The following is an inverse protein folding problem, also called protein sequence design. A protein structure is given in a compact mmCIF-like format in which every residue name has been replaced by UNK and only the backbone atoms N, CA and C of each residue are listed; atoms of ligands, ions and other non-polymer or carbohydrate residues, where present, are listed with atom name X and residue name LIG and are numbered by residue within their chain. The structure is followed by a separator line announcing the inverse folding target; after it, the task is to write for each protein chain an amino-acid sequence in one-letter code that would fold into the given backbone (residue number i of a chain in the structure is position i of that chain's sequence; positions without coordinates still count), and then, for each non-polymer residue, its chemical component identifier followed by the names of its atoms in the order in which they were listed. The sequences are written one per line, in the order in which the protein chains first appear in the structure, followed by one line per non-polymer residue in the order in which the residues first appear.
data_IF_833738169747
#
_entry.id   IF_833738169747
#
_cell.length_a   1.000
_cell.length_b   1.000
_cell.length_c   1.000
_cell.angle_alpha   90.00
_cell.angle_beta   90.00
_cell.angle_gamma   90.00
#
_symmetry.space_group_name_H-M   'P 1'
#
loop_
_entity.id
_entity.type
_entity.pdbx_description
1 polymer ?
#
# COMPACT_ATOMS: atom_id res chain seq x y z
N UNK A 1 1.07 -9.21 -14.18
CA UNK A 1 1.84 -9.00 -13.03
C UNK A 1 0.79 -9.49 -11.53
N UNK A 2 1.28 -10.12 -10.40
CA UNK A 2 0.13 -9.82 -8.94
C UNK A 2 0.02 -8.39 -8.94
N UNK A 3 -0.83 -8.25 -7.63
CA UNK A 3 -0.78 -6.90 -7.20
C UNK A 3 -0.20 -7.14 -5.73
N UNK A 4 0.45 -6.35 -5.25
CA UNK A 4 1.56 -6.70 -4.13
C UNK A 4 1.40 -5.47 -3.21
N UNK A 5 1.52 -5.76 -1.90
CA UNK A 5 1.62 -4.36 -0.76
C UNK A 5 2.33 -5.37 0.20
N UNK A 6 3.66 -4.45 0.82
CA UNK A 6 4.59 -4.80 1.70
C UNK A 6 4.09 -4.40 3.20
N UNK A 7 4.27 -5.24 4.06
CA UNK A 7 4.07 -4.28 5.36
C UNK A 7 5.27 -4.92 6.34
N UNK A 8 5.66 -3.96 6.43
CA UNK A 8 7.18 -4.00 7.42
C UNK A 8 7.11 -4.05 8.91
N UNK A 9 6.65 -5.30 9.38
CA UNK A 9 6.73 -5.26 10.87
C UNK A 9 7.20 -5.50 11.75
N UNK A 10 7.27 -5.54 13.14
CA UNK A 10 8.35 -5.81 14.12
C UNK A 10 9.23 -4.24 14.36
N UNK A 11 8.73 -3.22 13.91
CA UNK A 11 9.49 -1.77 14.72
C UNK A 11 9.58 -1.48 15.78
N UNK A 12 8.61 -3.03 17.11
CA UNK A 12 8.90 -2.45 18.23
C UNK A 12 10.12 -2.74 19.02
N UNK A 13 11.17 -3.47 17.92
CA UNK A 13 12.20 -4.40 18.55
C UNK A 13 13.46 -3.03 18.56
N UNK A 14 14.21 -3.60 19.17
CA UNK A 14 15.44 -2.48 19.03
C UNK A 14 16.43 -2.34 17.94
N UNK A 15 16.29 -3.66 17.50
CA UNK A 15 17.27 -4.06 16.34
C UNK A 15 16.70 -3.98 15.38
N UNK A 16 15.29 -3.34 15.02
CA UNK A 16 14.44 -2.99 13.75
C UNK A 16 15.04 -1.85 13.02
N UNK A 17 15.16 -2.21 11.72
CA UNK A 17 15.91 -0.68 10.55
C UNK A 17 15.25 -0.51 9.36
N UNK A 18 14.13 0.15 9.56
CA UNK A 18 13.24 0.68 8.85
C UNK A 18 13.96 0.73 7.20
N UNK A 19 14.61 1.86 7.76
CA UNK A 19 15.65 2.45 6.15
C UNK A 19 16.05 0.86 5.27
N UNK A 20 16.96 0.60 6.26
CA UNK A 20 17.65 -0.80 5.70
C UNK A 20 16.74 -2.09 5.12
N UNK A 21 15.67 -2.28 5.53
CA UNK A 21 14.70 -3.08 4.72
C UNK A 21 14.38 -1.91 3.63
N UNK A 22 13.61 -1.02 3.90
CA UNK A 22 13.24 -0.39 2.71
C UNK A 22 14.07 -0.32 1.25
N UNK A 23 15.44 -0.63 1.22
CA UNK A 23 16.50 0.00 1.07
C UNK A 23 16.58 -1.89 0.32
N UNK A 24 16.71 -3.04 0.83
CA UNK A 24 16.57 -4.32 0.11
C UNK A 24 15.68 -4.30 -0.54
N UNK A 25 14.17 -3.97 -0.20
CA UNK A 25 13.22 -4.30 -0.98
C UNK A 25 13.39 -3.30 -2.29
N UNK A 26 14.11 -2.67 -2.16
CA UNK A 26 14.28 -1.61 -3.63
C UNK A 26 15.33 -2.14 -4.27
N UNK A 27 16.47 -3.05 -3.80
CA UNK A 27 17.54 -3.38 -4.56
C UNK A 27 16.99 -4.84 -4.68
N UNK A 28 15.53 -5.55 -4.12
CA UNK A 28 15.24 -6.96 -4.85
C UNK A 28 13.94 -6.43 -5.98
N UNK A 29 13.07 -5.68 -6.07
CA UNK A 29 12.24 -5.20 -6.62
C UNK A 29 12.30 -4.24 -7.58
N UNK A 30 12.87 -2.73 -7.42
CA UNK A 30 13.51 -1.78 -8.28
C UNK A 30 12.36 -0.79 -7.66
N UNK A 31 12.46 0.22 -8.96
CA UNK A 31 11.57 1.50 -8.97
C UNK A 31 9.99 1.17 -8.45
N UNK A 32 9.43 -0.13 -8.76
CA UNK A 32 8.11 0.17 -8.18
C UNK A 32 7.97 0.05 -6.61
N UNK A 33 8.65 -0.14 -6.14
CA UNK A 33 8.28 -0.37 -4.43
C UNK A 33 8.33 1.53 -4.16
N UNK A 34 7.36 1.41 -3.23
CA UNK A 34 6.62 3.08 -2.88
C UNK A 34 6.65 3.01 -1.50
N UNK A 35 7.41 3.99 -0.87
CA UNK A 35 6.80 4.26 0.32
C UNK A 35 5.76 4.88 0.89
N UNK A 36 4.45 4.36 1.34
CA UNK A 36 3.40 5.06 1.56
C UNK A 36 3.46 5.94 3.48
N UNK A 37 3.63 4.36 4.12
CA UNK A 37 3.67 4.49 5.62
C UNK A 37 5.03 4.76 6.05
N UNK A 38 5.75 5.74 7.08
CA UNK A 38 6.95 5.77 7.29
C UNK A 38 7.18 6.24 8.82
N UNK A 39 7.43 5.26 9.40
CA UNK A 39 8.45 5.64 10.56
C UNK A 39 8.76 6.79 11.13
N UNK A 40 8.93 7.77 12.05
CA UNK A 40 9.33 9.55 12.21
C UNK A 40 10.17 9.00 13.68
N UNK A 41 11.29 9.46 13.89
CA UNK A 41 11.70 9.12 15.26
C UNK A 41 13.68 9.01 15.22
N UNK A 42 13.76 8.64 16.46
CA UNK A 42 15.15 8.80 16.60
C UNK A 42 15.39 6.94 16.67
N UNK A 43 16.89 6.17 16.04
CA UNK A 43 16.90 4.82 16.90
C UNK A 43 16.01 4.23 17.49
N UNK A 44 15.34 3.55 17.68
CA UNK A 44 14.66 2.41 19.02
C UNK A 44 13.73 3.42 19.49
N UNK A 45 13.37 4.43 18.78
CA UNK A 45 12.26 5.18 19.42
C UNK A 45 11.62 5.95 18.33
N UNK A 46 10.08 5.18 17.97
CA UNK A 46 9.56 5.92 17.49
C UNK A 46 8.16 7.24 17.91
N UNK A 47 8.51 8.09 17.19
CA UNK A 47 7.74 9.13 17.55
C UNK A 47 6.35 9.36 17.01
N UNK A 48 6.42 9.09 15.65
CA UNK A 48 5.28 9.05 14.69
C UNK A 48 5.21 8.55 13.98
N UNK A 49 4.04 8.02 13.35
CA UNK A 49 4.24 7.35 11.48
C UNK A 49 3.06 7.91 10.73
N UNK A 50 4.16 8.57 9.71
CA UNK A 50 3.86 9.27 8.61
C UNK A 50 3.39 8.52 7.43
N UNK A 51 2.04 9.18 7.44
CA UNK A 51 1.38 8.80 5.88
C UNK A 51 1.70 9.93 4.40
N UNK A 52 2.02 9.48 3.94
CA UNK A 52 2.93 10.08 2.44
C UNK A 52 1.68 10.52 1.58
N UNK A 53 0.90 9.34 1.40
CA UNK A 53 0.04 9.48 0.30
C UNK A 53 -1.44 10.55 1.22
N UNK A 54 -1.31 11.02 2.46
CA UNK A 54 -2.16 11.50 3.24
C UNK A 54 -2.07 12.52 3.56
N UNK A 55 -0.26 12.66 3.44
CA UNK A 55 0.28 14.18 4.35
C UNK A 55 0.02 14.54 5.79
N UNK A 56 -0.25 12.97 6.49
CA UNK A 56 -0.95 13.11 7.85
C UNK A 56 0.19 11.96 8.86
N UNK A 57 0.22 12.84 10.29
CA UNK A 57 1.13 11.98 10.90
C UNK A 57 0.56 11.42 12.26
N UNK A 58 0.40 10.41 12.56
CA UNK A 58 0.00 9.48 13.63
C UNK A 58 0.59 8.97 14.80
N UNK A 59 0.07 9.56 16.36
CA UNK A 59 0.84 8.51 17.16
C UNK A 59 -0.08 7.32 17.82
N UNK A 60 0.27 6.44 18.34
CA UNK A 60 -0.38 5.28 18.96
C UNK A 60 -0.54 5.12 20.33
N UNK A 61 -1.60 4.84 21.14
CA UNK A 61 -2.15 4.15 22.31
C UNK A 61 -1.23 3.03 22.61
N UNK A 62 -0.03 2.89 23.24
CA UNK A 62 0.50 1.67 23.39
C UNK A 62 -0.24 0.38 24.31
N UNK A 63 -1.42 0.66 24.97
CA UNK A 63 -2.16 -0.06 25.54
C UNK A 63 -3.68 -0.90 24.18
N UNK A 64 -4.29 0.63 23.95
CA UNK A 64 -4.87 0.02 23.16
C UNK A 64 -5.11 0.15 21.73
N UNK A 65 -3.95 0.69 21.33
CA UNK A 65 -3.60 0.88 19.25
C UNK A 65 -4.30 1.70 18.80
N UNK A 66 -5.01 2.99 19.49
CA UNK A 66 -5.78 3.71 18.77
C UNK A 66 -4.92 5.16 18.51
N UNK A 67 -5.12 5.31 17.01
CA UNK A 67 -4.68 6.02 16.44
C UNK A 67 -5.08 7.69 16.99
N UNK A 68 -3.90 8.63 17.10
CA UNK A 68 -4.30 10.21 17.04
C UNK A 68 -3.74 11.31 15.94
N UNK A 69 -4.21 11.66 15.14
CA UNK A 69 -3.74 12.47 14.01
C UNK A 69 -2.88 13.60 15.09
N UNK A 70 -1.38 13.81 14.51
CA UNK A 70 -0.38 14.99 15.04
C UNK A 70 0.05 15.80 13.80
N UNK A 71 0.54 16.62 14.53
CA UNK A 71 1.24 17.88 13.20
C UNK A 71 2.19 16.66 12.60
N UNK A 72 2.24 17.18 11.49
CA UNK A 72 3.40 16.55 10.49
C UNK A 72 4.65 17.12 10.80
N UNK A 73 5.84 16.20 11.27
CA UNK A 73 6.92 16.71 11.20
C UNK A 73 7.55 17.24 10.12
N UNK A 74 8.79 18.03 10.30
CA UNK A 74 9.48 18.64 8.93
C UNK A 74 10.35 17.63 9.14
N UNK A 75 10.52 17.31 8.24
CA UNK A 75 11.87 16.13 7.47
C UNK A 75 11.94 16.20 5.84
N UNK A 76 13.41 16.76 5.73
CA UNK A 76 13.91 16.28 3.99
C UNK A 76 13.24 15.57 3.28
N UNK A 77 13.33 13.94 4.35
CA UNK A 77 13.17 12.62 3.82
C UNK A 77 11.19 12.41 3.10
N UNK A 78 10.77 13.14 3.87
CA UNK A 78 9.29 13.15 3.35
C UNK A 78 9.23 13.44 2.30
N UNK A 79 9.52 14.84 2.01
CA UNK A 79 9.40 15.66 0.37
C UNK A 79 9.99 14.62 -0.44
N UNK A 80 11.21 14.44 0.00
CA UNK A 80 11.84 12.83 -1.28
C UNK A 80 10.74 11.80 -1.31
N UNK A 81 10.32 11.16 -0.16
CA UNK A 81 9.32 10.04 -0.05
C UNK A 81 8.03 10.62 -0.88
N UNK A 82 7.44 11.87 -0.77
CA UNK A 82 6.16 12.02 -1.44
C UNK A 82 6.75 12.40 -2.88
N UNK A 83 7.94 13.09 -3.43
CA UNK A 83 8.12 13.11 -5.17
C UNK A 83 8.00 11.92 -5.43
N UNK A 84 8.89 10.73 -4.37
CA UNK A 84 8.78 9.13 -5.04
C UNK A 84 7.65 8.80 -5.47
N UNK A 85 6.37 8.92 -4.50
CA UNK A 85 4.71 8.58 -4.56
C UNK A 85 4.26 9.37 -5.62
N UNK A 86 4.89 10.43 -6.59
CA UNK A 86 4.14 11.28 -6.91
C UNK A 86 4.25 10.74 -8.55
N UNK A 87 5.62 10.25 -9.02
CA UNK A 87 6.30 9.74 -9.84
C UNK A 87 5.52 7.92 -9.73
N UNK A 88 5.49 7.52 -9.26
CA UNK A 88 4.68 6.27 -9.02
C UNK A 88 3.35 6.36 -9.58
N UNK A 89 2.75 7.69 -8.80
CA UNK A 89 1.43 8.07 -9.80
C UNK A 89 1.28 8.58 -11.06
N UNK A 90 2.08 9.14 -11.33
CA UNK A 90 2.04 9.80 -12.87
C UNK A 90 2.63 8.38 -13.49
N UNK A 91 3.53 7.31 -13.30
CA UNK A 91 3.25 6.10 -14.50
C UNK A 91 2.07 5.18 -14.10
N UNK A 92 0.99 5.58 -13.38
CA UNK A 92 0.10 4.88 -13.45
C UNK A 92 -1.06 4.78 -14.34
N UNK A 93 -0.96 5.94 -15.16
CA UNK A 93 -2.27 6.12 -16.78
C UNK A 93 -1.25 7.18 -17.34
N UNK A 94 -1.68 7.51 -18.39
CA UNK A 94 -1.14 8.80 -19.28
C UNK A 94 -1.53 10.03 -18.73
N UNK A 95 -3.10 10.16 -18.34
CA UNK A 95 -3.38 11.35 -18.02
C UNK A 95 -2.48 12.24 -16.58
N UNK A 96 -1.84 10.93 -15.54
CA UNK A 96 -1.33 10.82 -14.85
C UNK A 96 0.09 11.67 -14.87
N UNK A 97 0.59 11.22 -16.41
CA UNK A 97 1.97 11.40 -16.67
C UNK A 97 2.15 12.66 -17.53
N UNK A 98 0.78 13.15 -18.20
CA UNK A 98 1.09 14.72 -18.51
C UNK A 98 0.89 15.70 -17.69
N UNK A 99 0.05 15.47 -16.81
CA UNK A 99 0.00 16.10 -15.16
C UNK A 99 0.94 16.83 -14.78
N UNK A 100 1.69 15.07 -14.29
CA UNK A 100 2.59 15.30 -13.56
C UNK A 100 4.03 16.01 -14.37
N UNK A 101 4.16 16.10 -15.76
CA UNK A 101 5.21 16.73 -17.19
C UNK A 101 5.12 18.42 -16.83
N UNK A 102 3.94 18.46 -17.04
CA UNK A 102 2.97 19.76 -17.07
C UNK A 102 3.83 20.68 -15.66
N UNK A 103 3.94 19.99 -14.44
CA UNK A 103 4.16 20.46 -13.49
C UNK A 103 3.25 20.67 -12.49
N UNK A 104 2.26 20.30 -12.66
CA UNK A 104 0.83 20.11 -12.00
C UNK A 104 1.03 19.74 -10.97
N UNK A 105 0.27 19.92 -9.99
CA UNK A 105 0.17 19.07 -8.29
C UNK A 105 -1.11 18.09 -8.60
N UNK A 106 -0.36 16.80 -8.00
CA UNK A 106 -1.41 16.10 -7.84
C UNK A 106 -2.49 16.46 -6.75
N UNK A 107 -4.03 16.21 -6.53
CA UNK A 107 -5.13 16.20 -5.37
C UNK A 107 -5.29 14.69 -4.83
N UNK A 108 -5.18 14.51 -3.23
CA UNK A 108 -5.36 13.55 -2.82
C UNK A 108 -5.88 12.58 -3.23
N UNK A 109 -6.82 12.78 -3.82
CA UNK A 109 -7.95 12.17 -4.56
C UNK A 109 -7.44 11.40 -5.66
N UNK A 110 -6.35 11.98 -6.67
CA UNK A 110 -5.25 11.57 -7.59
C UNK A 110 -4.44 10.48 -7.24
N UNK A 111 -3.69 10.98 -6.28
CA UNK A 111 -3.15 10.00 -5.32
C UNK A 111 -3.29 8.54 -5.05
N UNK A 112 -4.18 8.95 -4.70
CA UNK A 112 -5.32 7.52 -3.49
C UNK A 112 -5.35 6.72 -5.47
N UNK A 113 -6.34 7.31 -5.90
CA UNK A 113 -6.39 6.28 -7.19
C UNK A 113 -5.32 5.89 -8.41
N UNK A 114 -4.06 6.61 -8.28
CA UNK A 114 -3.30 6.20 -8.93
C UNK A 114 -2.16 5.33 -8.44
N UNK A 115 -2.27 5.18 -6.98
CA UNK A 115 -2.29 3.87 -6.50
C UNK A 115 -2.77 2.67 -6.24
N UNK A 116 -3.56 2.83 -6.45
CA UNK A 116 -4.79 1.63 -6.81
C UNK A 116 -4.48 1.23 -8.20
N UNK A 117 -4.19 1.95 -9.45
CA UNK A 117 -3.89 1.49 -10.45
C UNK A 117 -2.72 1.15 -10.20
N UNK A 118 -1.99 1.53 -10.00
CA UNK A 118 -0.39 1.26 -10.45
C UNK A 118 -0.25 -0.15 -9.29
N UNK A 119 -0.89 0.16 -8.71
CA UNK A 119 -0.85 -1.64 -7.40
C UNK A 119 -1.84 -2.89 -8.15
N UNK A 120 -3.24 -2.19 -8.52
CA UNK A 120 -4.08 -3.24 -9.33
C UNK A 120 -2.85 -3.60 -10.49
N UNK A 121 -2.38 -2.68 -11.50
CA UNK A 121 -1.21 -3.29 -12.80
C UNK A 121 -0.34 -4.10 -12.22
N UNK A 122 0.26 -3.78 -10.94
CA UNK A 122 1.71 -4.21 -10.60
C UNK A 122 2.62 -3.45 -10.95
N UNK A 123 2.54 -2.34 -11.03
CA UNK A 123 3.81 -1.50 -11.47
C UNK A 123 3.98 -0.63 -10.58
N UNK A 124 2.85 -0.16 -9.58
CA UNK A 124 3.53 0.10 -7.72
C UNK A 124 3.12 -1.31 -6.85
N UNK A 125 3.67 -1.02 -6.14
CA UNK A 125 4.38 -1.60 -4.52
C UNK A 125 4.27 -0.87 -3.22
N UNK A 126 2.82 -0.51 -3.05
CA UNK A 126 3.38 0.29 -1.60
C UNK A 126 3.93 -0.91 -0.51
N UNK A 127 4.32 0.15 0.05
CA UNK A 127 5.34 -0.31 1.30
C UNK A 127 4.83 0.46 2.60
N UNK A 128 3.93 -0.28 3.60
CA UNK A 128 4.11 0.55 4.78
C UNK A 128 4.49 -0.17 5.90
N UNK A 129 4.54 0.07 6.75
CA UNK A 129 5.40 -0.48 8.37
C UNK A 129 4.62 -0.27 9.67
N UNK A 130 4.89 -1.03 10.53
CA UNK A 130 4.09 -0.84 12.04
C UNK A 130 4.74 -1.84 12.65
N UNK A 131 3.40 -2.30 13.85
CA UNK A 131 4.01 -3.32 15.27
C UNK A 131 2.54 -4.03 15.08
N UNK A 132 2.64 -5.44 14.91
CA UNK A 132 1.18 -6.03 15.33
C UNK A 132 0.82 -6.85 16.76
N UNK A 133 2.40 -6.29 17.17
CA UNK A 133 2.54 -6.47 19.10
C UNK A 133 1.62 -5.17 19.76
N UNK A 134 2.35 -3.90 19.27
CA UNK A 134 1.65 -2.63 19.76
C UNK A 134 0.51 -2.54 18.69
N UNK A 135 -0.35 -3.02 17.79
CA UNK A 135 -1.11 -2.90 17.13
C UNK A 135 -1.00 -1.54 16.41
N UNK A 136 0.45 -0.83 16.34
CA UNK A 136 0.76 0.63 15.63
C UNK A 136 1.04 0.64 14.14
N UNK A 137 -0.29 1.43 13.45
CA UNK A 137 0.46 1.39 11.99
C UNK A 137 -0.70 0.40 11.55
N UNK A 138 -1.05 -0.56 12.49
CA UNK A 138 -2.05 -1.62 11.35
C UNK A 138 -3.59 -0.83 10.99
N UNK A 139 -3.76 -0.27 11.64
CA UNK A 139 -5.27 0.64 10.63
C UNK A 139 -4.48 1.13 9.06
N UNK A 140 -3.69 1.90 9.04
CA UNK A 140 -3.20 2.08 8.12
C UNK A 140 -2.47 1.56 7.01
N UNK A 141 -2.54 -0.06 6.94
CA UNK A 141 -2.75 -1.17 6.51
C UNK A 141 -3.97 -1.83 5.88
N UNK A 142 -5.02 -1.59 7.06
CA UNK A 142 -6.57 -1.96 6.50
C UNK A 142 -6.79 -1.01 5.82
N UNK A 143 -6.55 0.60 5.84
CA UNK A 143 -7.02 1.06 4.59
C UNK A 143 -6.43 1.18 3.58
N UNK A 144 -5.11 0.63 3.54
CA UNK A 144 -3.96 0.62 2.22
C UNK A 144 -4.83 -0.97 1.42
N UNK A 145 -5.45 -1.81 1.83
CA UNK A 145 -6.10 -2.96 1.66
C UNK A 145 -7.11 -2.29 1.05
N UNK A 146 -7.94 -1.88 1.75
CA UNK A 146 -9.01 -1.47 0.84
C UNK A 146 -9.14 -0.47 -0.26
N UNK A 147 -8.07 0.23 -0.04
CA UNK A 147 -7.97 1.95 -0.88
C UNK A 147 -6.93 1.24 -2.41
N UNK A 148 -6.33 0.37 -2.44
CA UNK A 148 -4.83 0.24 -2.87
C UNK A 148 -5.34 -1.24 -3.79
N UNK A 149 -5.30 -1.98 -2.71
CA UNK A 149 -6.06 -3.79 -3.26
C UNK A 149 -6.88 -3.74 -4.07
N UNK A 150 -6.70 -4.52 -4.88
CA UNK A 150 -7.77 -5.21 -6.13
C UNK A 150 -9.03 -5.75 -5.72
N UNK A 151 -10.30 -5.62 -5.73
CA UNK A 151 -11.44 -5.75 -5.42
C UNK A 151 -11.75 -7.13 -6.18
N UNK A 152 -12.61 -8.35 -6.01
CA UNK A 152 -13.08 -9.31 -6.67
C UNK A 152 -13.54 -8.88 -8.08
N UNK A 153 -14.53 -7.56 -7.73
CA UNK A 153 -14.95 -7.27 -9.00
C UNK A 153 -13.85 -6.38 -10.35
N UNK A 154 -12.47 -6.10 -9.86
CA UNK A 154 -11.34 -5.91 -10.92
C UNK A 154 -11.01 -6.90 -11.82
N UNK A 155 -10.81 -7.98 -11.62
CA UNK A 155 -10.34 -8.98 -12.32
C UNK A 155 -11.61 -10.16 -12.31
N UNK A 156 -11.69 -10.21 -13.65
CA UNK A 156 -12.18 -11.80 -13.90
C UNK A 156 -11.61 -12.84 -13.44
N UNK A 157 -12.18 -13.82 -13.09
CA UNK A 157 -11.56 -15.28 -12.86
C UNK A 157 -11.39 -16.16 -13.79
N UNK A 158 -10.51 -16.89 -14.46
CA UNK A 158 -10.26 -18.30 -15.43
C UNK A 158 -11.07 -18.97 -14.80
N UNK A 159 -11.89 -20.20 -15.35
CA UNK A 159 -12.76 -20.84 -14.68
C UNK A 159 -13.18 -21.84 -15.72
N UNK A 160 -12.78 -23.20 -15.68
CA UNK A 160 -13.69 -24.35 -16.30
C UNK A 160 -14.68 -24.83 -16.11
N UNK A 161 -15.32 -24.64 -17.56
CA UNK A 161 -17.12 -25.10 -17.09
C UNK A 161 -17.09 -26.76 -16.94
N UNK A 162 -18.15 -27.68 -17.34
CA UNK A 162 -18.79 -29.01 -16.99
C UNK A 162 -18.15 -29.44 -18.55
N UNK A 163 -18.32 -28.98 -19.30
CA UNK A 163 -17.82 -29.45 -20.63
C UNK A 163 -16.35 -28.96 -20.99
N UNK A 164 -15.36 -28.66 -20.14
CA UNK A 164 -14.03 -28.43 -19.94
C UNK A 164 -13.67 -27.20 -20.71
N UNK A 165 -14.53 -26.15 -21.12
CA UNK A 165 -14.43 -24.89 -21.71
C UNK A 165 -13.74 -23.83 -20.62
N UNK A 166 -13.30 -23.51 -21.22
CA UNK A 166 -12.27 -22.05 -20.28
C UNK A 166 -13.65 -21.10 -20.02
N UNK A 167 -14.00 -20.57 -19.22
CA UNK A 167 -14.80 -19.47 -19.02
C UNK A 167 -14.61 -18.03 -18.13
N UNK A 168 -14.43 -16.79 -18.37
CA UNK A 168 -14.57 -16.01 -17.61
C UNK A 168 -15.47 -15.90 -16.54
N UNK A 169 -15.25 -15.75 -15.40
CA UNK A 169 -16.69 -15.46 -14.12
C UNK A 169 -15.66 -13.94 -13.43
N UNK A 170 -17.00 -13.54 -13.22
CA UNK A 170 -16.86 -11.94 -12.78
C UNK A 170 -17.53 -12.25 -11.62
N UNK A 171 -17.41 -11.66 -10.37
CA UNK A 171 -17.71 -11.70 -9.16
C UNK A 171 -19.07 -10.51 -8.52
N UNK A 172 -20.35 -10.61 -9.31
CA UNK A 172 -21.09 -9.67 -9.73
C UNK A 172 -22.19 -10.55 -8.59
N UNK A 173 -23.11 -9.45 -7.67
CA UNK A 173 -24.11 -9.64 -6.88
C UNK A 173 -25.41 -10.60 -7.95
N UNK A 174 -25.25 -10.44 -8.88
CA UNK A 174 -26.30 -10.94 -9.91
C UNK A 174 -25.41 -12.57 -10.30
N UNK A 175 -24.28 -12.71 -10.36
CA UNK A 175 -24.08 -14.51 -10.72
C UNK A 175 -24.17 -15.25 -9.57
N UNK A 176 -24.30 -16.33 -9.89
CA UNK A 176 -24.67 -17.86 -9.63
C UNK A 176 -23.09 -17.68 -8.14
N UNK A 177 -24.00 -18.46 -7.32
CA UNK A 177 -22.58 -18.26 -6.33
C UNK A 177 -21.61 -19.18 -6.70
N UNK A 178 -20.34 -19.40 -6.65
CA UNK A 178 -19.15 -20.06 -6.88
C UNK A 178 -18.43 -20.73 -5.74
N UNK A 179 -17.60 -21.66 -5.48
CA UNK A 179 -16.70 -21.49 -4.62
C UNK A 179 -15.54 -22.26 -5.30
N UNK A 180 -14.30 -22.32 -4.70
CA UNK A 180 -12.71 -22.38 -4.96
C UNK A 180 -12.60 -22.86 -3.77
N UNK A 181 -12.23 -24.35 -4.01
CA UNK A 181 -11.48 -25.17 -3.08
C UNK A 181 -9.84 -25.34 -3.14
N UNK A 182 -9.73 -24.36 -2.17
CA UNK A 182 -7.97 -23.75 -2.15
C UNK A 182 -7.39 -24.84 -0.89
N UNK A 183 -7.48 -25.82 -0.40
CA UNK A 183 -7.02 -26.41 0.03
C UNK A 183 -7.50 -27.51 1.19
N UNK A 184 -7.61 -28.68 1.40
CA UNK A 184 -8.13 -29.67 2.13
C UNK A 184 -7.10 -29.93 3.37
N UNK A 185 -8.24 -30.11 4.60
CA UNK A 185 -7.48 -30.05 6.11
C UNK A 185 -8.22 -31.78 6.46
N UNK A 186 -6.96 -32.39 6.63
CA UNK A 186 -7.64 -33.63 7.46
C UNK A 186 -7.14 -33.64 9.16
#
# INVERSE_FOLDING_TARGET
KKSKIFFISKLDRESANYQKVLNELVELYGNCVCPVVIPHGKEGHIECWVDIARLKAYTYDANTGKETEVEMPQDPFFDRAYELLCEAVAESCEEYLEKYLAGEKFTQEEIIHGLRLGTCNGHVTPVLCGSALFLTAVERLLYAINDYAPSPLDNAVKAIDKNGDAVEVKCLESDPAMLQVFKTVA
#
